data_IF_448317986280
#
_entry.id   IF_448317986280
#
_cell.length_a   1.000
_cell.length_b   1.000
_cell.length_c   1.000
_cell.angle_alpha   90.00
_cell.angle_beta   90.00
_cell.angle_gamma   90.00
#
_symmetry.space_group_name_H-M   'P 1'
#
loop_
_entity.id
_entity.type
_entity.pdbx_description
1 polymer ?
#
# COMPACT_ATOMS: atom_id res chain seq x y z
N UNK A 1 -32.45 22.08 -11.00
CA UNK A 1 -31.14 22.41 -9.82
C UNK A 1 -30.31 21.86 -10.42
N UNK A 2 -29.34 22.59 -11.02
CA UNK A 2 -27.92 22.75 -11.20
C UNK A 2 -26.63 21.98 -10.10
N UNK A 3 -26.72 20.88 -10.68
CA UNK A 3 -25.27 19.94 -10.32
C UNK A 3 -24.34 20.51 -10.15
N UNK A 4 -23.89 21.11 -8.82
CA UNK A 4 -22.25 21.66 -8.83
C UNK A 4 -21.41 20.38 -8.60
N UNK A 5 -20.39 20.01 -9.59
CA UNK A 5 -19.33 19.25 -9.06
C UNK A 5 -18.49 19.83 -8.68
N UNK A 6 -18.11 20.04 -7.62
CA UNK A 6 -17.13 20.27 -6.86
C UNK A 6 -16.00 19.39 -7.42
N UNK A 7 -14.69 20.04 -8.22
CA UNK A 7 -13.46 19.24 -8.70
C UNK A 7 -12.89 19.41 -7.57
N UNK A 8 -11.99 18.15 -7.67
CA UNK A 8 -11.07 18.20 -6.24
C UNK A 8 -10.05 19.13 -6.16
N UNK A 9 -9.69 20.22 -5.16
CA UNK A 9 -8.56 21.03 -4.71
C UNK A 9 -6.94 20.40 -5.54
N UNK A 10 -6.90 19.28 -6.47
CA UNK A 10 -5.73 18.57 -7.04
C UNK A 10 -5.68 19.16 -9.02
N UNK A 11 -7.17 19.54 -9.01
CA UNK A 11 -7.58 19.51 -10.34
C UNK A 11 -6.90 20.77 -11.03
N UNK A 12 -5.50 20.84 -11.80
CA UNK A 12 -5.32 22.12 -12.56
C UNK A 12 -6.63 21.50 -13.81
N UNK A 13 -7.39 22.79 -14.25
CA UNK A 13 -7.95 23.39 -15.61
C UNK A 13 -6.88 23.19 -16.19
N UNK A 14 -7.18 22.32 -17.75
CA UNK A 14 -6.11 22.60 -18.90
C UNK A 14 -5.57 23.75 -19.07
N UNK A 15 -6.82 25.02 -19.05
CA UNK A 15 -6.34 26.53 -18.97
C UNK A 15 -5.05 26.78 -18.06
N UNK A 16 -4.88 25.92 -16.82
CA UNK A 16 -3.68 26.34 -15.77
C UNK A 16 -2.61 25.06 -16.11
N UNK A 17 -2.48 24.44 -16.72
CA UNK A 17 -1.31 23.59 -17.30
C UNK A 17 -0.63 24.22 -18.06
N UNK A 18 0.84 24.11 -17.39
CA UNK A 18 2.11 24.44 -18.61
C UNK A 18 1.80 24.57 -20.03
N UNK A 19 2.03 25.29 -20.73
CA UNK A 19 1.43 24.71 -22.21
C UNK A 19 3.17 23.90 -22.96
N UNK A 20 2.70 23.09 -23.22
CA UNK A 20 3.77 21.95 -23.63
C UNK A 20 5.30 22.58 -23.99
N UNK A 21 4.89 23.39 -24.95
CA UNK A 21 6.40 24.01 -25.82
C UNK A 21 7.22 24.99 -24.38
N UNK A 22 6.35 25.42 -23.57
CA UNK A 22 7.28 25.99 -22.31
C UNK A 22 7.56 24.98 -21.11
N UNK A 23 6.75 23.71 -20.92
CA UNK A 23 7.91 22.43 -20.25
C UNK A 23 9.41 22.27 -21.36
N UNK A 24 8.92 21.99 -22.24
CA UNK A 24 10.31 21.58 -23.10
C UNK A 24 11.47 22.62 -23.18
N UNK A 25 10.68 24.03 -23.03
CA UNK A 25 11.81 24.80 -22.82
C UNK A 25 12.67 24.97 -21.33
N UNK A 26 11.50 25.09 -20.43
CA UNK A 26 12.18 25.05 -18.94
C UNK A 26 13.46 23.48 -18.93
N UNK A 27 13.04 22.20 -19.31
CA UNK A 27 13.76 21.53 -19.10
C UNK A 27 15.29 21.47 -20.24
N UNK A 28 14.91 22.36 -21.24
CA UNK A 28 16.52 22.45 -22.25
C UNK A 28 16.94 23.80 -20.87
N UNK A 29 16.62 24.85 -20.39
CA UNK A 29 17.25 25.73 -19.47
C UNK A 29 17.59 24.78 -18.08
N UNK A 30 16.66 23.79 -17.64
CA UNK A 30 17.47 23.08 -16.84
C UNK A 30 18.65 22.12 -16.89
N UNK A 31 18.91 21.62 -18.53
CA UNK A 31 19.53 21.38 -19.26
C UNK A 31 20.98 21.72 -19.11
N UNK A 32 20.72 23.14 -19.53
CA UNK A 32 21.85 23.84 -19.79
C UNK A 32 22.87 24.30 -18.66
N UNK A 33 22.01 25.05 -17.53
CA UNK A 33 22.35 25.19 -15.73
C UNK A 33 22.93 24.24 -15.74
N UNK A 34 22.79 22.88 -15.92
CA UNK A 34 23.59 21.78 -15.35
C UNK A 34 24.96 21.28 -15.88
N UNK A 35 25.65 22.28 -16.66
CA UNK A 35 26.62 22.36 -17.27
C UNK A 35 27.47 23.40 -17.01
N UNK A 36 27.27 24.12 -16.89
CA UNK A 36 27.79 25.27 -15.84
C UNK A 36 27.34 26.26 -15.01
N UNK A 37 27.63 26.04 -13.85
CA UNK A 37 27.47 27.38 -12.72
C UNK A 37 27.63 27.11 -11.03
N UNK A 38 28.59 26.15 -10.92
CA UNK A 38 28.70 26.73 -9.45
C UNK A 38 29.78 27.27 -9.27
N UNK A 39 29.36 28.74 -9.12
CA UNK A 39 30.78 30.15 -8.90
C UNK A 39 29.93 30.93 -8.42
N UNK A 40 30.14 31.41 -7.50
CA UNK A 40 29.60 32.94 -6.94
C UNK A 40 28.19 32.85 -6.46
N UNK A 41 28.34 32.72 -4.72
CA UNK A 41 28.14 34.15 -4.26
C UNK A 41 28.14 33.78 -2.66
N UNK A 42 29.15 33.74 -2.25
CA UNK A 42 29.03 33.97 -0.45
C UNK A 42 29.16 35.35 -0.05
N UNK A 43 28.43 35.87 1.03
CA UNK A 43 28.68 37.34 1.17
C UNK A 43 27.23 36.91 1.59
N UNK A 44 27.70 37.18 3.14
CA UNK A 44 26.89 38.55 4.47
C UNK A 44 25.39 38.90 3.96
N UNK A 45 24.61 38.59 5.20
CA UNK A 45 24.08 39.60 6.01
C UNK A 45 24.14 39.49 7.51
N UNK A 46 25.01 39.48 8.91
CA UNK A 46 24.18 39.52 10.21
C UNK A 46 23.63 40.51 10.63
N UNK A 47 23.28 40.92 11.38
CA UNK A 47 22.05 41.93 12.21
C UNK A 47 20.62 41.13 12.48
N UNK A 48 20.18 40.90 13.61
CA UNK A 48 20.17 42.17 14.75
C UNK A 48 18.82 43.16 14.78
N UNK A 49 17.92 42.66 15.22
CA UNK A 49 16.87 43.68 16.06
C UNK A 49 16.14 43.07 16.37
N UNK A 50 15.95 43.38 17.86
CA UNK A 50 14.55 42.90 18.78
C UNK A 50 14.00 44.68 19.02
N UNK A 51 12.71 44.50 19.14
CA UNK A 51 11.87 44.91 20.15
C UNK A 51 10.57 44.21 20.80
N UNK A 52 9.94 44.08 21.52
CA UNK A 52 10.01 44.76 22.95
C UNK A 52 8.71 43.81 23.90
N UNK A 53 8.65 43.59 25.21
CA UNK A 53 8.18 43.02 25.79
C UNK A 53 6.28 43.26 25.87
N UNK A 54 5.46 42.75 25.81
CA UNK A 54 4.39 42.95 25.92
C UNK A 54 3.80 41.86 27.40
N UNK A 55 4.15 42.40 28.66
CA UNK A 55 2.75 41.25 29.81
C UNK A 55 2.04 41.10 29.55
N UNK A 56 1.70 39.99 30.01
CA UNK A 56 0.32 39.29 30.53
C UNK A 56 -1.02 39.85 31.06
N UNK A 57 -1.88 39.96 30.59
CA UNK A 57 -3.14 40.16 31.51
C UNK A 57 -3.86 38.86 32.00
N UNK A 58 -3.79 38.54 33.15
CA UNK A 58 -4.82 37.80 34.27
C UNK A 58 -5.67 37.35 33.40
N UNK A 59 -6.12 36.03 32.98
CA UNK A 59 -7.37 35.31 32.74
C UNK A 59 -7.70 33.94 33.16
N UNK A 60 -8.40 33.79 33.96
CA UNK A 60 -8.46 32.34 35.14
C UNK A 60 -8.49 31.42 34.29
N UNK A 61 -7.52 30.21 35.66
CA UNK A 61 -7.47 29.12 35.37
C UNK A 61 -8.48 28.51 35.86
N UNK A 62 -9.08 27.74 33.83
CA UNK A 62 -9.82 26.75 34.08
C UNK A 62 -8.95 25.26 33.87
N UNK A 63 -9.12 24.42 34.79
CA UNK A 63 -8.78 23.34 34.95
C UNK A 63 -8.75 22.54 33.46
N UNK A 64 -7.80 21.46 33.15
CA UNK A 64 -8.25 20.82 31.95
C UNK A 64 -8.28 19.79 32.47
N UNK A 65 -9.26 19.08 31.60
CA UNK A 65 -9.99 18.06 32.13
C UNK A 65 -9.13 16.97 31.82
N UNK A 66 -8.80 15.48 32.77
CA UNK A 66 -7.88 14.66 32.86
C UNK A 66 -8.47 13.86 32.08
N UNK A 67 -7.67 13.35 29.97
CA UNK A 67 -8.19 12.22 29.57
C UNK A 67 -8.39 10.95 29.86
N UNK A 68 -9.37 11.03 30.23
CA UNK A 68 -9.79 9.22 30.34
C UNK A 68 -9.47 8.71 28.98
N UNK A 69 -8.69 8.18 29.45
CA UNK A 69 -7.99 6.78 28.50
C UNK A 69 -9.49 5.99 28.51
N UNK A 70 -9.91 6.21 26.33
CA UNK A 70 -10.82 5.33 26.31
C UNK A 70 -10.67 3.47 26.43
N UNK A 71 -11.90 3.55 27.21
CA UNK A 71 -12.05 1.91 27.52
C UNK A 71 -12.29 1.19 26.12
N UNK A 72 -11.14 0.45 25.81
CA UNK A 72 -10.92 -0.27 24.55
C UNK A 72 -12.26 -1.08 24.47
N UNK A 73 -13.37 -0.54 23.24
CA UNK A 73 -14.00 -1.68 22.89
C UNK A 73 -13.73 -3.05 22.17
N UNK A 74 -14.22 -3.92 23.05
CA UNK A 74 -13.73 -5.63 22.49
C UNK A 74 -13.73 -5.19 20.88
N UNK A 75 -12.87 -6.24 20.16
CA UNK A 75 -12.90 -5.90 18.70
C UNK A 75 -13.90 -7.20 18.17
N UNK A 76 -14.50 -6.45 17.60
CA UNK A 76 -16.14 -7.11 16.74
C UNK A 76 -15.68 -8.99 16.16
N UNK A 77 -16.56 -9.24 17.20
CA UNK A 77 -16.63 -10.87 17.01
C UNK A 77 -16.68 -11.17 15.44
N UNK A 78 -15.94 -11.52 15.04
CA UNK A 78 -16.02 -11.78 13.14
C UNK A 78 -16.62 -13.23 13.32
N UNK A 79 -18.01 -13.35 12.88
CA UNK A 79 -18.55 -14.82 13.01
C UNK A 79 -18.00 -15.15 11.64
N UNK A 80 -17.09 -16.14 11.22
CA UNK A 80 -16.60 -16.22 9.62
C UNK A 80 -17.28 -18.18 9.65
N UNK A 81 -17.99 -18.13 8.61
CA UNK A 81 -18.49 -19.86 8.29
C UNK A 81 -18.05 -19.91 6.91
N UNK A 82 -17.42 -20.98 6.18
CA UNK A 82 -16.67 -21.36 5.39
C UNK A 82 -17.90 -21.79 4.48
N UNK A 83 -18.79 -20.94 3.82
CA UNK A 83 -20.08 -21.61 3.01
C UNK A 83 -19.62 -21.98 1.41
N UNK A 84 -20.50 -21.78 0.51
CA UNK A 84 -20.22 -22.02 -0.82
C UNK A 84 -18.73 -21.10 -1.47
N UNK A 85 -18.30 -22.25 -1.95
CA UNK A 85 -16.43 -22.35 -2.50
C UNK A 85 -16.38 -20.95 -3.14
N UNK A 86 -15.47 -20.19 -2.42
CA UNK A 86 -14.61 -18.92 -2.95
C UNK A 86 -13.81 -19.47 -4.43
N UNK A 87 -13.19 -20.74 -4.24
CA UNK A 87 -12.26 -21.25 -5.11
C UNK A 87 -12.82 -21.55 -6.97
N UNK A 88 -13.83 -21.00 -7.57
CA UNK A 88 -14.33 -20.75 -8.54
C UNK A 88 -13.77 -19.56 -8.96
N UNK A 89 -13.37 -18.53 -8.79
CA UNK A 89 -12.86 -17.03 -8.82
C UNK A 89 -11.58 -17.17 -9.70
N UNK A 90 -10.94 -17.97 -9.89
CA UNK A 90 -9.18 -18.13 -10.95
C UNK A 90 -9.81 -17.85 -12.15
N UNK A 91 -9.36 -16.87 -12.31
CA UNK A 91 -9.90 -16.38 -14.03
C UNK A 91 -9.06 -17.50 -14.27
N UNK A 92 -10.12 -18.25 -15.37
CA UNK A 92 -9.60 -19.18 -16.35
C UNK A 92 -8.34 -18.78 -17.81
N UNK A 93 -8.32 -17.89 -18.02
CA UNK A 93 -7.22 -17.00 -18.87
C UNK A 93 -6.40 -16.49 -17.76
N UNK A 94 -5.90 -16.46 -16.66
CA UNK A 94 -4.74 -15.93 -16.38
C UNK A 94 -3.50 -15.72 -17.16
N UNK A 95 -3.15 -14.84 -16.90
CA UNK A 95 -1.75 -14.57 -17.29
C UNK A 95 -0.51 -15.33 -16.74
N UNK A 96 0.19 -15.89 -17.85
CA UNK A 96 1.48 -16.81 -17.28
C UNK A 96 1.04 -18.39 -16.67
N UNK A 97 -0.39 -18.87 -16.41
CA UNK A 97 -0.50 -19.84 -16.09
C UNK A 97 -0.06 -21.26 -16.37
N UNK A 98 0.77 -21.19 -17.31
CA UNK A 98 2.45 -22.05 -17.13
C UNK A 98 3.13 -22.18 -16.37
N UNK A 99 3.53 -21.11 -15.24
CA UNK A 99 4.16 -20.72 -14.81
C UNK A 99 4.43 -21.25 -13.29
N UNK A 100 3.18 -21.77 -12.99
CA UNK A 100 2.38 -22.40 -11.52
C UNK A 100 2.38 -23.89 -11.36
N UNK A 101 2.53 -24.35 -10.14
CA UNK A 101 2.63 -23.80 -8.98
C UNK A 101 4.40 -23.21 -9.33
N UNK A 102 5.15 -22.10 -8.71
CA UNK A 102 6.72 -21.42 -8.64
C UNK A 102 7.13 -22.51 -7.85
N UNK A 103 8.42 -22.31 -7.70
CA UNK A 103 9.14 -23.14 -7.07
C UNK A 103 9.19 -22.66 -5.65
N UNK A 104 9.24 -23.23 -4.35
CA UNK A 104 9.28 -22.24 -2.82
C UNK A 104 11.08 -22.07 -3.03
N UNK A 105 10.54 -20.60 -2.04
CA UNK A 105 11.80 -20.72 -1.96
C UNK A 105 11.84 -20.69 -0.22
N UNK A 106 12.87 -21.47 -0.03
CA UNK A 106 12.96 -22.27 1.64
C UNK A 106 13.68 -21.22 2.61
N UNK A 107 14.11 -20.24 2.23
CA UNK A 107 14.46 -18.62 2.62
C UNK A 107 13.45 -17.79 3.50
N UNK A 108 12.20 -17.91 2.92
CA UNK A 108 10.94 -17.09 3.60
C UNK A 108 10.04 -18.45 3.70
N UNK A 109 10.34 -19.00 5.28
CA UNK A 109 9.40 -19.73 5.61
C UNK A 109 8.58 -18.98 6.85
N UNK A 110 7.24 -19.99 6.95
CA UNK A 110 6.95 -19.53 8.87
C UNK A 110 6.59 -20.97 9.13
N UNK A 111 7.22 -21.31 10.00
CA UNK A 111 7.48 -22.73 10.76
C UNK A 111 6.89 -23.02 11.99
N UNK A 112 6.63 -21.55 12.51
CA UNK A 112 6.15 -21.38 14.16
C UNK A 112 4.34 -21.44 13.97
N UNK A 113 3.72 -21.67 12.91
CA UNK A 113 2.27 -21.64 12.68
C UNK A 113 1.78 -21.96 11.38
N UNK A 114 0.77 -22.93 11.71
CA UNK A 114 0.27 -23.45 9.94
C UNK A 114 -0.23 -22.43 8.88
N UNK A 115 -0.19 -23.01 7.61
CA UNK A 115 -0.60 -22.40 6.52
C UNK A 115 -2.00 -22.24 6.64
N UNK A 116 -2.94 -21.17 6.58
CA UNK A 116 -4.29 -20.99 6.77
C UNK A 116 -4.91 -21.82 5.57
N UNK A 117 -5.65 -22.43 5.78
CA UNK A 117 -6.67 -22.70 4.79
C UNK A 117 -7.19 -21.87 3.96
N UNK A 118 -6.72 -22.48 2.77
CA UNK A 118 -6.44 -21.63 1.13
C UNK A 118 -8.07 -21.12 1.15
N UNK A 119 -9.17 -21.99 1.04
CA UNK A 119 -10.67 -21.90 1.52
C UNK A 119 -10.97 -20.14 2.27
N UNK A 120 -10.69 -20.32 3.53
CA UNK A 120 -10.56 -19.51 4.23
C UNK A 120 -9.57 -17.98 4.01
N UNK A 121 -8.50 -18.10 3.88
CA UNK A 121 -8.11 -17.23 2.95
C UNK A 121 -8.72 -16.48 1.16
N UNK A 122 -9.30 -16.97 0.80
CA UNK A 122 -10.21 -16.71 -0.44
C UNK A 122 -11.81 -16.07 0.30
N UNK A 123 -12.12 -16.31 1.08
CA UNK A 123 -13.37 -16.10 1.58
C UNK A 123 -13.20 -14.58 2.72
N UNK A 124 -11.84 -14.57 3.12
CA UNK A 124 -12.39 -13.34 4.13
C UNK A 124 -11.51 -12.59 3.81
N UNK A 125 -11.60 -11.22 3.51
CA UNK A 125 -11.23 -10.61 2.24
C UNK A 125 -11.49 -8.92 2.76
N UNK A 126 -10.43 -8.03 2.84
CA UNK A 126 -10.62 -6.81 2.47
C UNK A 126 -10.42 -6.38 1.18
N UNK A 127 -11.78 -5.59 0.58
CA UNK A 127 -11.60 -5.46 -0.75
C UNK A 127 -12.77 -4.61 -1.63
N UNK A 128 -12.87 -2.82 -0.36
CA UNK A 128 -13.85 -2.06 -0.57
C UNK A 128 -14.33 -1.63 -1.74
N UNK A 129 -13.02 -1.67 -2.39
CA UNK A 129 -14.14 -1.34 -4.10
C UNK A 129 -15.26 -2.67 -4.70
N UNK A 130 -15.05 -3.75 -3.90
CA UNK A 130 -16.48 -4.36 -3.97
C UNK A 130 -17.08 -4.40 -2.86
N UNK A 131 -16.63 -4.86 -1.50
CA UNK A 131 -17.20 -4.87 -0.42
C UNK A 131 -16.79 -4.16 0.79
N UNK A 132 -17.51 -3.81 1.91
CA UNK A 132 -16.90 -3.63 3.63
C UNK A 132 -16.87 -5.46 3.93
N UNK A 133 -17.94 -6.22 3.76
CA UNK A 133 -18.46 -7.21 4.43
C UNK A 133 -17.63 -7.89 4.05
N UNK A 134 -16.91 -8.76 5.12
CA UNK A 134 -15.49 -9.34 4.55
C UNK A 134 -15.75 -10.94 3.65
N UNK A 135 -16.89 -11.94 3.99
CA UNK A 135 -17.19 -12.61 3.62
C UNK A 135 -18.42 -12.21 2.03
N UNK A 136 -18.44 -11.19 1.53
CA UNK A 136 -19.40 -10.61 0.69
C UNK A 136 -18.27 -10.26 -0.74
N UNK A 137 -16.93 -9.85 -0.41
CA UNK A 137 -15.63 -9.81 -1.25
C UNK A 137 -15.76 -10.94 -2.65
N UNK A 138 -15.68 -12.03 -2.28
CA UNK A 138 -15.49 -13.22 -2.99
C UNK A 138 -16.49 -13.39 -4.06
N UNK A 139 -18.03 -12.84 -3.91
CA UNK A 139 -19.05 -13.09 -4.28
C UNK A 139 -19.07 -11.47 -5.25
N UNK A 140 -18.79 -10.83 -4.76
CA UNK A 140 -18.95 -9.42 -6.00
C UNK A 140 -17.93 -9.66 -6.95
N UNK A 141 -16.85 -9.97 -7.00
CA UNK A 141 -15.60 -9.91 -7.61
C UNK A 141 -16.03 -10.61 -9.11
N UNK A 142 -16.73 -11.42 -9.63
CA UNK A 142 -17.41 -12.16 -10.51
C UNK A 142 -17.24 -12.21 -11.57
N UNK A 143 -17.29 -10.35 -11.79
CA UNK A 143 -17.64 -9.67 -13.22
C UNK A 143 -16.02 -8.71 -13.58
N UNK A 144 -14.96 -8.72 -12.70
CA UNK A 144 -13.37 -8.47 -12.54
C UNK A 144 -13.12 -9.30 -13.32
N UNK A 145 -12.61 -8.40 -14.66
CA UNK A 145 -11.80 -8.58 -15.35
C UNK A 145 -10.18 -8.38 -15.29
N UNK A 146 -9.48 -9.36 -15.35
CA UNK A 146 -8.23 -9.08 -14.42
C UNK A 146 -7.09 -9.82 -15.51
N UNK A 147 -7.67 -9.77 -17.03
CA UNK A 147 -6.80 -10.44 -18.08
C UNK A 147 -7.96 -9.62 -19.81
N UNK A 148 -7.09 -9.28 -19.88
CA UNK A 148 -5.23 -8.71 -20.24
C UNK A 148 -5.05 -7.41 -19.11
N UNK A 149 -3.84 -7.55 -19.01
CA UNK A 149 -3.56 -6.53 -17.77
C UNK A 149 -2.10 -5.91 -17.98
N UNK A 150 -2.07 -4.48 -17.89
CA UNK A 150 -0.61 -3.83 -17.75
C UNK A 150 -0.63 -3.20 -16.98
N UNK A 151 0.95 -2.85 -16.62
CA UNK A 151 1.12 -1.92 -15.52
C UNK A 151 1.61 -0.76 -16.07
N UNK A 152 1.48 0.27 -15.45
CA UNK A 152 2.03 1.57 -15.85
C UNK A 152 3.47 2.12 -15.17
N UNK A 153 4.34 2.13 -15.87
CA UNK A 153 5.41 2.48 -15.01
C UNK A 153 5.74 4.00 -15.25
N UNK A 154 5.82 4.89 -14.71
CA UNK A 154 6.04 6.58 -14.86
C UNK A 154 6.75 7.61 -13.73
N UNK A 155 6.32 8.33 -13.15
CA UNK A 155 7.16 9.38 -12.70
C UNK A 155 9.10 9.46 -12.66
N UNK A 156 9.44 9.07 -11.80
CA UNK A 156 11.19 9.05 -11.76
C UNK A 156 11.70 7.85 -12.24
N UNK A 157 11.11 6.76 -12.98
CA UNK A 157 11.34 5.32 -13.46
C UNK A 157 12.07 5.98 -14.87
N UNK A 158 13.32 5.59 -15.37
CA UNK A 158 14.02 5.70 -16.43
C UNK A 158 13.41 5.26 -17.92
N UNK A 159 12.17 3.99 -17.73
CA UNK A 159 11.62 3.67 -18.56
C UNK A 159 9.86 4.38 -18.09
N UNK A 160 9.43 5.06 -18.74
CA UNK A 160 8.26 5.44 -18.90
C UNK A 160 7.45 4.75 -20.03
N UNK A 161 6.80 3.40 -19.78
CA UNK A 161 6.49 2.52 -20.61
C UNK A 161 4.83 2.05 -20.05
N UNK A 162 4.16 1.08 -20.92
CA UNK A 162 3.12 0.13 -20.46
C UNK A 162 3.69 -1.41 -20.49
N UNK A 163 3.51 -2.13 -19.77
CA UNK A 163 3.91 -3.28 -20.20
C UNK A 163 3.19 -4.59 -19.44
N UNK A 164 2.48 -5.63 -20.40
CA UNK A 164 2.16 -6.85 -20.02
C UNK A 164 2.88 -7.94 -18.53
N UNK A 165 1.53 -7.91 -17.78
CA UNK A 165 1.89 -8.87 -15.92
C UNK A 165 2.56 -9.78 -17.27
N UNK A 166 2.04 -10.98 -18.38
CA UNK A 166 2.63 -12.05 -18.16
C UNK A 166 3.97 -11.69 -19.06
N UNK A 167 4.67 -10.59 -19.67
CA UNK A 167 5.98 -10.30 -19.88
C UNK A 167 6.63 -9.86 -19.05
N UNK A 168 6.25 -8.96 -17.50
CA UNK A 168 7.06 -8.91 -16.56
C UNK A 168 7.28 -10.28 -15.92
N UNK A 169 6.12 -10.75 -15.70
CA UNK A 169 6.51 -12.44 -14.90
C UNK A 169 7.72 -13.00 -15.76
N UNK A 170 7.19 -13.06 -17.37
CA UNK A 170 8.74 -14.14 -17.79
C UNK A 170 9.67 -13.67 -17.85
N UNK A 171 9.90 -12.18 -17.55
CA UNK A 171 11.34 -11.83 -18.00
C UNK A 171 12.01 -11.59 -16.14
N UNK A 172 11.31 -12.13 -15.01
CA UNK A 172 11.81 -11.75 -14.06
C UNK A 172 11.90 -13.47 -13.01
N UNK A 173 11.09 -14.24 -13.45
CA UNK A 173 10.53 -15.56 -13.13
C UNK A 173 9.68 -15.08 -11.78
N UNK A 174 9.16 -16.60 -11.31
CA UNK A 174 8.34 -16.72 -10.05
C UNK A 174 8.98 -17.80 -9.14
N UNK A 175 9.09 -17.27 -7.63
CA UNK A 175 8.89 -18.20 -6.89
C UNK A 175 7.82 -17.98 -5.67
N UNK A 176 7.72 -19.03 -4.75
CA UNK A 176 6.54 -19.20 -3.61
C UNK A 176 7.68 -18.73 -2.63
N UNK A 177 6.55 -17.59 -1.49
CA UNK A 177 7.50 -17.70 -0.78
C UNK A 177 6.14 -17.38 0.72
N UNK A 178 6.28 -18.77 1.88
CA UNK A 178 5.29 -18.66 2.74
C UNK A 178 5.29 -17.18 3.46
N UNK A 179 4.55 -16.36 4.12
CA UNK A 179 4.88 -14.96 4.56
C UNK A 179 3.62 -14.98 5.64
N UNK A 180 3.82 -14.50 7.08
CA UNK A 180 2.39 -13.60 7.75
C UNK A 180 1.83 -12.62 7.15
N UNK A 181 0.57 -12.90 7.13
CA UNK A 181 -0.59 -11.42 6.49
C UNK A 181 -0.79 -10.70 8.03
N UNK A 182 -0.72 -9.83 8.58
CA UNK A 182 -1.49 -9.24 9.06
C UNK A 182 -2.51 -7.86 9.50
N UNK A 183 -3.66 -7.86 9.16
CA UNK A 183 -4.40 -6.70 9.05
C UNK A 183 -4.55 -6.29 10.38
N UNK A 184 -4.51 -4.75 10.31
CA UNK A 184 -4.59 -3.73 11.22
C UNK A 184 -6.18 -3.92 12.53
N UNK A 185 -7.23 -4.82 11.67
CA UNK A 185 -8.45 -4.99 12.60
C UNK A 185 -8.02 -6.26 13.31
N UNK A 186 -6.70 -6.81 14.11
CA UNK A 186 -6.33 -7.49 14.47
C UNK A 186 -6.89 -8.95 13.96
N UNK A 187 -6.42 -9.63 12.76
CA UNK A 187 -6.57 -11.11 12.55
C UNK A 187 -5.57 -11.03 11.41
N UNK A 188 -5.22 -12.04 11.40
CA UNK A 188 -3.79 -12.90 10.94
C UNK A 188 -4.12 -14.11 9.93
N UNK A 189 -2.89 -14.11 9.11
CA UNK A 189 -3.18 -15.36 8.21
C UNK A 189 -1.35 -15.78 7.75
N UNK A 190 -1.56 -16.62 7.16
CA UNK A 190 -0.34 -17.61 6.73
C UNK A 190 -0.38 -17.93 5.73
N UNK A 191 0.23 -17.62 4.42
CA UNK A 191 -0.42 -17.09 3.44
C UNK A 191 0.99 -17.82 2.45
N UNK A 192 1.03 -18.75 1.78
CA UNK A 192 2.20 -18.92 0.34
C UNK A 192 1.53 -18.01 -0.77
N UNK A 193 2.31 -16.89 -0.93
CA UNK A 193 2.49 -15.99 -2.11
C UNK A 193 2.97 -16.99 -3.30
N UNK A 194 2.61 -16.39 -4.45
CA UNK A 194 3.33 -16.61 -5.54
C UNK A 194 3.54 -15.11 -6.72
N UNK A 195 4.62 -15.16 -6.82
CA UNK A 195 5.40 -14.06 -7.30
C UNK A 195 6.58 -13.51 -7.39
N UNK A 196 7.35 -12.47 -7.03
CA UNK A 196 8.73 -11.75 -7.10
C UNK A 196 9.26 -10.50 -6.22
N UNK A 197 10.41 -10.82 -6.00
CA UNK A 197 10.76 -9.62 -5.26
C UNK A 197 10.43 -8.28 -5.95
N UNK A 198 9.71 -7.03 -5.56
CA UNK A 198 9.71 -5.62 -5.94
C UNK A 198 10.77 -5.45 -6.46
N UNK A 199 12.33 -5.20 -5.84
CA UNK A 199 12.83 -4.62 -5.91
C UNK A 199 13.45 -5.19 -7.30
N UNK A 200 13.50 -6.78 -7.62
CA UNK A 200 13.95 -7.41 -8.95
C UNK A 200 12.90 -6.24 -10.26
N UNK A 201 11.87 -5.91 -9.88
CA UNK A 201 11.01 -5.08 -11.27
C UNK A 201 11.21 -3.58 -10.93
N UNK A 202 11.69 -2.83 -9.58
CA UNK A 202 12.27 -1.55 -10.19
C UNK A 202 13.33 -1.49 -10.86
N UNK A 203 14.43 -2.42 -10.61
CA UNK A 203 15.53 -2.66 -10.67
C UNK A 203 15.61 -2.87 -12.48
N UNK A 204 14.19 -3.74 -13.27
CA UNK A 204 14.45 -3.46 -14.30
C UNK A 204 13.83 -2.62 -15.10
N UNK A 205 13.07 -1.68 -14.31
CA UNK A 205 12.13 -0.26 -14.88
C UNK A 205 13.91 0.94 -14.81
N UNK A 206 14.72 0.85 -14.13
CA UNK A 206 15.94 1.47 -14.08
C UNK A 206 14.86 2.68 -13.12
N UNK A 207 16.02 3.14 -12.24
CA UNK A 207 15.78 4.21 -11.11
C UNK A 207 16.96 5.41 -11.13
N UNK A 208 17.00 6.49 -10.96
CA UNK A 208 17.73 7.65 -10.18
C UNK A 208 18.18 7.83 -9.04
N UNK A 209 18.91 8.20 -8.48
CA UNK A 209 19.28 8.38 -7.27
C UNK A 209 18.36 9.50 -6.25
N UNK A 210 17.87 10.00 -6.56
CA UNK A 210 16.84 11.18 -7.02
C UNK A 210 15.46 10.38 -6.42
N UNK A 211 15.12 9.32 -6.36
CA UNK A 211 13.81 9.12 -6.14
C UNK A 211 14.08 8.17 -5.13
N UNK A 212 12.93 8.67 -4.04
CA UNK A 212 13.20 8.43 -2.48
C UNK A 212 11.63 7.84 -2.26
N UNK A 213 11.01 7.40 -3.11
CA UNK A 213 9.51 6.72 -2.69
C UNK A 213 8.83 6.17 -4.05
N UNK A 214 7.91 5.11 -3.72
CA UNK A 214 7.40 4.58 -4.87
C UNK A 214 5.85 4.45 -4.64
N UNK A 215 5.04 4.83 -5.36
CA UNK A 215 3.61 4.93 -5.32
C UNK A 215 3.31 4.17 -6.35
N UNK A 216 1.80 3.23 -6.14
CA UNK A 216 1.06 2.36 -6.70
C UNK A 216 -0.45 3.30 -6.43
N UNK A 217 -0.85 2.61 -7.63
CA UNK A 217 -2.34 2.78 -8.13
C UNK A 217 -3.05 1.15 -8.83
N UNK A 218 -4.44 1.41 -7.47
CA UNK A 218 -5.48 0.03 -8.21
C UNK A 218 -6.03 0.67 -9.26
N UNK A 219 -6.70 -0.05 -10.02
CA UNK A 219 -7.73 0.05 -11.04
C UNK A 219 -8.73 0.64 -9.98
N UNK A 220 -9.59 1.97 -11.45
CA UNK A 220 -10.76 1.93 -11.07
C UNK A 220 -11.70 1.71 -12.46
N UNK A 221 -12.76 0.73 -11.76
CA UNK A 221 -13.17 0.51 -12.63
C UNK A 221 -14.88 0.28 -12.21
N UNK A 222 -15.80 1.61 -11.91
CA UNK A 222 -17.21 1.58 -10.98
C UNK A 222 -17.81 0.34 -11.50
N UNK A 223 -17.81 0.05 -12.99
CA UNK A 223 -18.54 -0.85 -13.46
C UNK A 223 -18.62 -2.41 -13.38
N UNK A 224 -17.61 -2.32 -12.54
CA UNK A 224 -16.83 -4.11 -12.01
C UNK A 224 -16.73 -3.85 -11.13
N UNK A 225 -16.77 -2.99 -10.08
CA UNK A 225 -16.48 -2.75 -8.43
C UNK A 225 -17.37 -1.74 -8.13
N UNK A 226 -18.70 -2.37 -7.32
CA UNK A 226 -19.71 -1.92 -6.73
C UNK A 226 -19.48 -1.26 -5.95
N UNK A 227 -18.33 -1.48 -4.49
CA UNK A 227 -17.89 -0.64 -3.51
C UNK A 227 -17.49 1.17 -3.62
N UNK A 228 -17.25 1.20 -5.24
CA UNK A 228 -16.64 2.26 -5.52
C UNK A 228 -17.82 3.20 -5.55
N UNK A 229 -18.83 3.35 -5.91
CA UNK A 229 -20.27 3.68 -5.80
C UNK A 229 -20.64 4.14 -4.44
N UNK A 230 -20.89 2.81 -3.92
CA UNK A 230 -21.65 2.98 -2.46
C UNK A 230 -20.85 3.40 -1.56
N UNK A 231 -19.29 3.59 -1.50
CA UNK A 231 -18.27 4.62 -0.73
C UNK A 231 -18.07 5.65 -0.56
N UNK A 232 -19.22 6.32 -1.51
CA UNK A 232 -18.47 8.06 -1.96
C UNK A 232 -17.75 8.97 -0.94
N UNK A 233 -18.21 8.48 -0.24
CA UNK A 233 -17.12 9.53 1.18
C UNK A 233 -15.74 8.81 0.88
N UNK A 234 -15.16 7.79 0.32
CA UNK A 234 -13.50 7.71 0.02
C UNK A 234 -13.16 8.07 -1.26
N UNK A 235 -11.99 8.37 -1.24
CA UNK A 235 -11.49 8.85 -2.44
C UNK A 235 -10.45 7.94 -3.42
N UNK A 236 -11.42 7.00 -3.97
CA UNK A 236 -10.96 5.80 -4.77
C UNK A 236 -10.10 6.67 -6.21
N UNK A 237 -9.29 6.13 -7.00
CA UNK A 237 -8.65 4.82 -6.94
C UNK A 237 -8.25 4.72 -5.36
N UNK A 238 -8.07 2.83 -4.72
CA UNK A 238 -7.08 2.71 -3.65
C UNK A 238 -5.47 3.37 -4.44
N UNK A 239 -4.61 3.73 -3.26
CA UNK A 239 -3.17 4.23 -3.74
C UNK A 239 -2.52 3.84 -2.21
N UNK A 240 -1.11 3.75 -2.41
CA UNK A 240 -0.19 3.32 -2.08
C UNK A 240 0.73 3.94 -1.90
N UNK A 241 1.86 3.87 -1.00
CA UNK A 241 3.08 4.27 -1.60
C UNK A 241 4.29 3.73 -0.17
N UNK A 242 5.39 3.60 -0.10
CA UNK A 242 6.82 3.02 -0.14
C UNK A 242 7.53 4.18 0.38
N UNK A 243 8.36 4.06 1.02
CA UNK A 243 9.41 4.46 1.01
C UNK A 243 10.74 3.52 -0.21
N UNK A 244 11.80 3.91 -0.86
CA UNK A 244 12.18 3.45 -1.53
C UNK A 244 12.76 2.48 -1.73
N UNK A 245 13.74 2.35 -0.03
CA UNK A 245 14.67 1.44 0.94
C UNK A 245 13.66 0.23 1.32
N UNK A 246 12.58 0.75 1.65
CA UNK A 246 11.26 -0.14 2.16
C UNK A 246 10.85 -1.27 0.57
N UNK A 247 10.89 -0.38 -0.73
CA UNK A 247 10.34 -1.53 -1.53
C UNK A 247 11.39 -2.21 -2.33
N UNK A 248 13.07 -1.92 -1.89
CA UNK A 248 13.79 -2.73 -2.34
C UNK A 248 14.63 -3.22 -1.34
N UNK A 249 13.74 -3.34 0.08
CA UNK A 249 14.01 -4.60 0.32
C UNK A 249 14.10 -5.77 0.27
N UNK A 250 14.35 -7.43 0.62
CA UNK A 250 13.93 -8.51 0.15
C UNK A 250 12.98 -9.14 0.14
N UNK A 251 12.33 -8.71 1.73
CA UNK A 251 10.50 -8.96 1.66
C UNK A 251 10.03 -8.41 0.99
N UNK A 252 9.47 -7.41 0.39
CA UNK A 252 8.80 -6.52 -0.53
C UNK A 252 8.74 -7.15 -1.66
N UNK A 253 7.37 -7.68 -1.73
CA UNK A 253 6.81 -9.06 -2.74
C UNK A 253 5.79 -8.37 -3.33
N UNK A 254 6.17 -8.99 -4.76
CA UNK A 254 4.82 -8.64 -5.64
C UNK A 254 4.41 -9.89 -6.43
N UNK A 255 3.22 -10.49 -5.43
CA UNK A 255 2.03 -11.31 -5.69
C UNK A 255 1.71 -11.34 -6.65
N UNK A 256 1.59 -12.86 -8.16
CA UNK A 256 1.18 -12.54 -8.58
C UNK A 256 0.01 -14.04 -8.67
N UNK A 257 0.30 -14.99 -8.03
CA UNK A 257 -0.19 -15.79 -7.25
C UNK A 257 -0.61 -16.23 -6.00
N UNK A 258 -0.75 -17.15 -5.79
CA UNK A 258 -1.27 -17.53 -4.46
C UNK A 258 -1.18 -19.19 -4.06
N UNK A 259 -1.67 -19.78 -2.92
CA UNK A 259 -1.40 -21.35 -3.08
C UNK A 259 -0.99 -22.41 -4.07
N UNK A 260 0.15 -21.83 -4.72
CA UNK A 260 0.42 -22.73 -5.84
C UNK A 260 -0.35 -22.36 -7.10
N UNK A 261 -1.85 -21.33 -7.43
CA UNK A 261 -1.91 -20.68 -8.41
C UNK A 261 -2.24 -19.53 -8.68
N UNK A 262 -2.33 -19.11 -10.20
CA UNK A 262 -2.59 -17.58 -10.26
C UNK A 262 -3.98 -16.79 -8.91
N UNK A 263 -3.36 -15.57 -9.11
CA UNK A 263 -4.55 -14.74 -7.73
C UNK A 263 -5.58 -15.38 -8.00
N UNK A 264 -6.39 -15.05 -7.54
CA UNK A 264 -8.04 -15.19 -6.87
C UNK A 264 -8.38 -13.35 -7.37
N UNK A 265 -9.64 -13.10 -7.89
CA UNK A 265 -9.83 -11.95 -8.03
C UNK A 265 -10.16 -11.32 -6.54
N UNK A 266 -10.43 -11.69 -5.53
CA UNK A 266 -10.74 -10.96 -4.35
C UNK A 266 -9.40 -11.35 -3.28
N UNK A 267 -8.56 -11.72 -4.24
CA UNK A 267 -6.63 -11.62 -3.75
C UNK A 267 -6.37 -10.72 -4.54
N UNK A 268 -6.95 -9.67 -5.11
CA UNK A 268 -5.86 -8.81 -5.98
C UNK A 268 -5.62 -9.11 -7.09
N UNK A 269 -6.37 -9.98 -7.55
CA UNK A 269 -5.63 -10.60 -9.22
C UNK A 269 -5.55 -9.41 -9.85
N UNK A 270 -4.38 -9.05 -11.71
CA UNK A 270 -3.66 -10.06 -11.34
C UNK A 270 -2.10 -9.95 -11.11
N UNK A 271 -2.56 -8.77 -10.29
CA UNK A 271 -0.88 -8.58 -9.59
C UNK A 271 -1.20 -7.47 -8.63
N UNK A 272 -0.23 -7.85 -7.17
CA UNK A 272 -0.55 -7.23 -5.65
C UNK A 272 0.51 -6.84 -5.35
N UNK A 273 0.44 -6.29 -4.15
CA UNK A 273 1.78 -5.65 -3.25
C UNK A 273 1.59 -6.68 -2.44
N UNK A 274 2.71 -7.18 -1.61
CA UNK A 274 2.80 -7.88 -0.15
C UNK A 274 3.86 -7.20 0.13
N UNK A 275 3.52 -6.57 1.57
CA UNK A 275 4.66 -6.00 2.65
C UNK A 275 4.51 -6.98 3.98
N UNK A 276 5.08 -8.41 4.14
CA UNK A 276 4.71 -8.57 5.39
C UNK A 276 4.95 -7.96 6.54
N UNK A 277 5.94 -7.56 6.59
CA UNK A 277 6.40 -6.64 8.15
C UNK A 277 5.29 -5.35 8.74
N UNK A 278 4.50 -5.37 7.31
CA UNK A 278 3.17 -4.05 7.56
C UNK A 278 2.06 -4.54 7.96
N UNK A 279 1.49 -3.11 7.99
CA UNK A 279 -0.51 -3.61 8.72
C UNK A 279 -0.79 -3.86 6.66
N UNK A 280 -2.10 -4.63 6.17
CA UNK A 280 -2.09 -5.33 5.49
C UNK A 280 -2.86 -4.32 4.66
N UNK A 281 -3.38 -3.11 4.77
CA UNK A 281 -3.36 -1.93 3.83
C UNK A 281 -2.50 -1.46 2.77
N UNK A 282 -0.94 -1.52 3.68
CA UNK A 282 0.20 -1.52 3.30
C UNK A 282 0.22 -2.37 1.33
N UNK A 283 -0.63 -3.64 1.61
CA UNK A 283 -0.65 -4.84 0.70
C UNK A 283 -1.70 -4.49 -0.42
N UNK A 284 -1.41 -3.06 -1.13
CA UNK A 284 -1.91 -3.19 -2.08
C UNK A 284 -2.86 -3.96 -3.24
N UNK A 285 -3.87 -4.22 -4.15
CA UNK A 285 -4.23 -4.80 -4.13
C UNK A 285 -4.68 -4.39 -6.39
N UNK A 286 -4.28 -5.27 -7.22
CA UNK A 286 -4.87 -5.16 -8.69
C UNK A 286 -4.11 -4.09 -8.95
N UNK A 287 -2.71 -3.83 -9.13
CA UNK A 287 -2.08 -2.52 -8.93
C UNK A 287 -1.87 -2.42 -11.11
N UNK A 288 -2.67 -0.81 -11.17
CA UNK A 288 -2.23 -0.34 -12.47
C UNK A 288 -1.15 0.36 -12.85
N UNK A 289 -0.73 0.63 -12.07
CA UNK A 289 0.59 2.23 -11.77
C UNK A 289 1.19 1.87 -11.06
N UNK A 290 2.33 2.25 -11.19
CA UNK A 290 4.04 2.63 -10.32
C UNK A 290 4.56 3.14 -10.74
N UNK A 291 5.03 4.66 -9.88
CA UNK A 291 5.54 6.00 -10.32
C UNK A 291 6.80 5.74 -9.18
N UNK A 292 7.79 6.53 -9.37
CA UNK A 292 9.18 6.75 -8.40
C UNK A 292 8.86 8.17 -8.22
N UNK A 293 8.54 8.84 -6.92
CA UNK A 293 8.72 9.73 -6.84
C UNK A 293 9.72 10.10 -5.45
N UNK A 294 10.18 12.17 -5.55
CA UNK A 294 10.92 12.35 -4.56
C UNK A 294 10.60 12.71 -3.23
N UNK A 295 9.51 12.96 -3.43
CA UNK A 295 8.15 13.60 -2.33
C UNK A 295 7.06 12.69 -2.06
N UNK A 296 7.27 12.47 -0.60
CA UNK A 296 6.11 11.40 -0.20
C UNK A 296 4.62 11.42 -0.41
N UNK A 297 4.66 10.22 -1.26
CA UNK A 297 3.08 10.52 -1.59
C UNK A 297 1.69 10.43 -0.53
N UNK A 298 0.64 10.90 -0.60
CA UNK A 298 -0.21 10.40 0.46
C UNK A 298 -0.51 9.13 0.11
N UNK A 299 -0.95 8.38 1.35
CA UNK A 299 -1.34 7.00 1.02
C UNK A 299 -3.35 7.02 1.49
N UNK A 300 -3.95 6.28 0.81
CA UNK A 300 -5.24 6.16 0.84
C UNK A 300 -5.96 5.71 2.25
N UNK A 301 -5.34 5.38 3.43
CA UNK A 301 -6.47 5.24 4.82
C UNK A 301 -5.25 6.24 5.32
N UNK A 302 -4.30 6.29 5.28
CA UNK A 302 -3.75 7.86 5.91
C UNK A 302 -4.82 9.40 5.01
N UNK A 303 -4.63 9.14 4.34
CA UNK A 303 -5.92 10.04 4.26
C UNK A 303 -7.12 10.42 4.25
N UNK A 304 -7.48 9.25 4.30
CA UNK A 304 -9.20 9.04 4.47
C UNK A 304 -9.44 9.23 6.25
N UNK A 305 -8.62 8.22 6.85
CA UNK A 305 -8.38 8.57 8.58
C UNK A 305 -7.14 8.91 9.30
N UNK A 306 -6.68 9.74 9.02
CA UNK A 306 -5.06 10.08 9.15
C UNK A 306 -5.09 9.91 10.54
N UNK A 307 -5.46 10.10 11.51
CA UNK A 307 -5.42 10.07 13.15
C UNK A 307 -5.34 8.23 12.83
N UNK A 308 -5.89 7.63 12.70
CA UNK A 308 -5.75 5.77 12.93
C UNK A 308 -4.61 5.38 12.05
N UNK A 309 -4.42 6.08 10.63
CA UNK A 309 -3.35 5.11 9.83
C UNK A 309 -1.90 6.00 9.47
N UNK A 310 -1.19 5.61 9.73
CA UNK A 310 0.03 6.32 9.53
C UNK A 310 0.73 5.74 7.81
N UNK A 311 1.66 6.72 7.28
CA UNK A 311 2.50 6.36 6.06
C UNK A 311 3.04 4.66 6.38
N UNK A 312 3.65 4.90 7.53
CA UNK A 312 4.84 3.99 7.75
C UNK A 312 4.38 2.59 7.89
N UNK A 313 3.28 2.23 8.93
CA UNK A 313 2.52 1.41 9.30
C UNK A 313 3.16 -0.15 9.38
N UNK A 314 4.12 0.30 10.14
CA UNK A 314 4.87 -0.96 10.56
C UNK A 314 4.06 -1.62 11.94
N UNK A 315 4.00 -3.47 11.89
CA UNK A 315 3.15 -4.02 12.58
C UNK A 315 4.09 -3.88 13.92
N UNK A 316 3.32 -3.32 15.15
CA UNK A 316 4.55 -2.92 16.33
C UNK A 316 3.03 -3.62 17.33
N UNK A 317 3.15 -4.08 17.93
CA UNK A 317 2.15 -5.19 19.27
C UNK A 317 2.07 -3.60 20.38
N UNK A 318 3.08 -2.74 20.71
CA UNK A 318 3.16 -1.84 21.55
C UNK A 318 2.38 -0.21 20.98
N UNK A 319 2.24 -0.44 19.94
CA UNK A 319 1.39 0.81 19.63
C UNK A 319 0.20 0.57 18.86
N UNK A 320 -0.92 0.65 19.93
CA UNK A 320 -2.34 0.29 19.92
C UNK A 320 -2.82 1.29 18.73
N UNK A 321 -4.18 0.52 17.96
CA UNK A 321 -5.13 1.32 17.32
C UNK A 321 -5.67 1.86 18.47
N UNK A 322 -5.97 3.89 17.90
CA UNK A 322 -7.14 4.73 18.74
C UNK A 322 -7.78 4.08 19.52
N UNK A 323 -8.75 2.49 18.58
CA UNK A 323 -9.92 2.28 18.71
C UNK A 323 -10.15 0.60 19.48
N UNK A 324 -8.73 -0.48 19.78
CA UNK A 324 -8.30 -1.51 19.97
C UNK A 324 -6.95 -1.51 20.27
N UNK A 325 -6.45 -2.88 21.12
CA UNK A 325 -5.41 -3.05 21.07
C UNK A 325 -4.40 -3.49 19.84
N UNK A 326 -3.49 -3.02 19.64
CA UNK A 326 -2.55 -4.51 18.67
C UNK A 326 -1.72 -5.45 18.94
N UNK A 327 -2.02 -5.32 20.74
CA UNK A 327 -0.94 -6.41 21.35
C UNK A 327 -1.20 -7.73 20.80
N UNK A 328 -2.55 -8.28 20.66
CA UNK A 328 -2.39 -9.44 19.99
C UNK A 328 -3.42 -9.13 18.73
N UNK A 329 -3.40 -10.85 17.96
CA UNK A 329 -4.14 -11.51 16.68
C UNK A 329 -4.97 -12.63 16.90
N UNK A 330 -6.10 -12.45 16.20
CA UNK A 330 -6.36 -14.14 15.67
C UNK A 330 -6.44 -14.13 14.63
N UNK A 331 -5.99 -15.60 14.55
CA UNK A 331 -5.39 -16.38 13.51
C UNK A 331 -6.48 -17.17 13.06
N UNK A 332 -6.53 -16.24 11.69
CA UNK A 332 -8.09 -17.47 10.32
C UNK A 332 -7.38 -19.06 10.72
N UNK A 333 -8.45 -19.91 10.56
CA UNK A 333 -9.93 -19.34 10.67
C UNK A 333 -10.69 -19.53 11.38
N UNK A 334 -10.10 -20.01 12.96
CA UNK A 334 -10.71 -20.34 13.99
C UNK A 334 -10.63 -19.19 15.01
N UNK A 335 -9.74 -17.89 14.43
CA UNK A 335 -9.92 -17.06 15.14
C UNK A 335 -8.85 -16.61 16.88
N UNK A 336 -7.92 -18.44 16.32
CA UNK A 336 -6.99 -18.21 17.65
C UNK A 336 -6.49 -17.39 18.20
N UNK A 337 -6.60 -16.65 19.31
CA UNK A 337 -5.66 -15.35 19.88
C UNK A 337 -4.35 -15.96 19.80
N UNK A 338 -3.43 -15.33 19.36
CA UNK A 338 -2.32 -14.99 19.84
C UNK A 338 -1.31 -13.35 20.14
N UNK A 339 -0.02 -13.56 20.45
CA UNK A 339 0.51 -12.45 20.78
C UNK A 339 1.18 -12.12 19.22
N UNK A 340 1.04 -10.32 18.77
CA UNK A 340 1.34 -9.83 17.74
C UNK A 340 3.14 -9.67 18.34
N UNK A 341 3.54 -10.14 16.67
CA UNK A 341 5.31 -9.86 17.12
C UNK A 341 5.35 -8.58 16.34
N UNK A 342 6.66 -8.24 17.10
CA UNK A 342 6.99 -6.67 16.12
C UNK A 342 7.16 -6.87 14.53
N UNK A 343 7.06 -6.11 14.00
CA UNK A 343 7.50 -6.11 12.55
C UNK A 343 6.86 -7.49 11.76
N UNK A 344 6.23 -7.86 12.61
CA UNK A 344 4.75 -9.11 12.01
C UNK A 344 6.11 -10.50 12.21
N UNK A 345 7.30 -10.84 13.02
CA UNK A 345 8.23 -11.96 12.78
C UNK A 345 8.89 -11.26 12.16
N UNK A 346 9.04 -10.67 11.42
CA UNK A 346 10.40 -9.60 10.23
C UNK A 346 11.17 -9.04 10.65
N UNK A 347 11.37 -8.98 12.14
CA UNK A 347 12.75 -7.44 12.53
C UNK A 347 13.95 -8.11 12.14
N UNK A 348 14.34 -8.94 12.28
CA UNK A 348 15.99 -9.27 11.97
C UNK A 348 16.21 -8.86 9.99
N UNK A 349 15.02 -9.10 9.32
CA UNK A 349 15.02 -8.15 7.96
C UNK A 349 14.61 -6.71 8.18
N UNK A 350 13.68 -6.08 8.97
CA UNK A 350 13.78 -5.00 8.57
C UNK A 350 13.93 -4.31 9.39
N UNK A 351 14.43 -4.05 10.76
CA UNK A 351 14.49 -3.19 11.88
C UNK A 351 15.86 -2.21 11.57
N UNK A 352 16.68 -2.48 10.75
CA UNK A 352 17.76 -1.60 10.27
C UNK A 352 16.92 -0.46 9.62
N UNK A 353 16.00 -0.37 9.07
CA UNK A 353 15.63 0.53 8.21
C UNK A 353 14.74 1.68 8.94
N UNK A 354 14.61 1.42 9.79
CA UNK A 354 13.58 2.28 10.57
C UNK A 354 14.83 2.75 11.98
N UNK A 355 14.30 4.14 12.08
CA UNK A 355 15.06 4.69 13.49
C UNK A 355 14.81 5.08 14.64
N UNK A 356 13.30 4.46 14.36
CA UNK A 356 12.48 5.11 15.72
C UNK A 356 11.15 6.03 15.64
N UNK A 357 11.65 6.95 14.57
CA UNK A 357 11.09 8.33 14.56
C UNK A 357 9.79 7.80 13.37
N UNK A 358 9.86 7.49 12.45
CA UNK A 358 8.73 6.60 11.56
C UNK A 358 7.11 6.44 12.33
N UNK A 359 7.64 6.64 13.52
CA UNK A 359 5.52 5.65 13.73
C UNK A 359 4.42 7.05 13.59
#
# INVERSE_FOLDING_TARGET
MAWFHRRPGWYIPESQATDESTYWKRREIVKACGIGGFGLLSGALWGGCVPTSLQPDGGAEEGVPERRQPTSRPVQKDTFTVGKEPADNYPSNAQARSLYPAKRNELYKVSERDVTPEKAAQAYNNYYEFSVVKDQVWKQTGSFETVPWQLQFGGLFDKSVKMDVEDIIKQIGLEERVYRFRCVEAWSMTVPWVGFPLSKLIKLMGYPSSAKYVRFLTAHKPDQMPGIEHLSNYTFPYHEALRLDEAMNELAFVATGVYGHPLTRQMGAPIRLIIPWKYGYKSIKSIVSMELTSIQPKTFWNTAVPAEYGFYSNVNPEKPHPRWSQAKERLLPDFKEIDTKPYNGYAEYVSSLYTGKED
#
